data_IF_092450677673
#
_entry.id   IF_092450677673
#
_cell.length_a   1.000
_cell.length_b   1.000
_cell.length_c   1.000
_cell.angle_alpha   90.00
_cell.angle_beta   90.00
_cell.angle_gamma   90.00
#
_symmetry.space_group_name_H-M   'P 1'
#
loop_
_entity.id
_entity.type
_entity.pdbx_description
1 polymer ?
#
# COMPACT_ATOMS: atom_id res chain seq x y z
N UNK A 1 -17.90 18.25 10.80
CA UNK A 1 -16.52 19.06 10.19
C UNK A 1 -15.31 17.26 10.16
N UNK A 2 -15.56 16.86 9.26
CA UNK A 2 -14.60 16.19 8.68
C UNK A 2 -13.22 16.97 8.51
N UNK A 3 -12.23 16.99 9.29
CA UNK A 3 -11.28 17.59 9.96
C UNK A 3 -10.37 17.07 8.90
N UNK A 4 -9.99 17.22 7.85
CA UNK A 4 -8.84 16.61 6.93
C UNK A 4 -7.92 17.32 7.40
N UNK A 5 -6.31 17.08 8.48
CA UNK A 5 -5.26 17.90 9.36
C UNK A 5 -4.35 18.05 8.01
N UNK A 6 -3.93 18.80 7.48
CA UNK A 6 -3.38 19.53 6.32
C UNK A 6 -1.57 19.51 7.42
N UNK A 7 -1.25 18.36 7.05
CA UNK A 7 0.57 18.67 7.63
C UNK A 7 1.75 19.38 6.13
N UNK A 8 2.18 20.50 6.08
CA UNK A 8 3.19 20.70 5.12
C UNK A 8 4.37 20.69 5.60
N UNK A 9 5.27 20.46 4.22
CA UNK A 9 6.73 20.43 4.48
C UNK A 9 7.36 20.74 3.59
N UNK A 10 7.63 22.25 3.64
CA UNK A 10 8.50 23.29 3.22
C UNK A 10 9.67 23.27 2.08
N UNK A 11 10.41 23.51 1.68
CA UNK A 11 12.01 23.30 1.45
C UNK A 11 12.30 24.80 2.17
N UNK A 12 13.64 24.59 3.18
CA UNK A 12 14.47 25.27 4.09
C UNK A 12 14.89 26.90 3.77
N UNK A 13 15.06 26.66 2.62
CA UNK A 13 15.15 27.67 1.63
C UNK A 13 14.30 29.29 1.18
N UNK A 14 13.50 28.56 1.43
CA UNK A 14 11.91 29.65 1.33
C UNK A 14 11.45 29.74 0.10
N UNK A 15 11.95 29.10 -0.92
CA UNK A 15 11.22 29.13 -2.36
C UNK A 15 10.32 28.21 -2.64
N UNK A 16 9.44 27.73 -1.61
CA UNK A 16 8.06 26.83 -1.34
C UNK A 16 7.28 27.97 -1.82
N UNK A 17 6.69 28.07 -2.76
CA UNK A 17 5.00 28.65 -2.46
C UNK A 17 3.92 27.53 -2.51
N UNK A 18 3.26 27.33 -1.19
CA UNK A 18 1.92 26.38 -1.69
C UNK A 18 0.76 26.73 -1.67
N UNK A 19 0.71 28.55 -2.19
CA UNK A 19 -0.59 29.00 -2.76
C UNK A 19 -1.05 28.44 -3.48
N UNK A 20 -0.28 27.44 -4.97
CA UNK A 20 -1.00 26.78 -5.40
C UNK A 20 -1.93 25.80 -5.28
N UNK A 21 -1.79 25.29 -3.86
CA UNK A 21 -2.47 24.22 -3.66
C UNK A 21 -3.54 25.02 -2.96
N UNK A 22 -3.35 25.64 -2.21
CA UNK A 22 -4.15 26.60 -0.71
C UNK A 22 -5.66 26.83 -1.03
N UNK A 23 -5.58 27.41 -2.41
CA UNK A 23 -6.79 27.70 -3.37
C UNK A 23 -7.64 26.42 -3.48
N UNK A 24 -7.14 25.18 -3.80
CA UNK A 24 -7.47 23.93 -3.77
C UNK A 24 -8.47 23.09 -2.66
N UNK A 25 -7.30 23.53 -1.78
CA UNK A 25 -7.96 22.44 -0.63
C UNK A 25 -8.77 23.54 0.57
N UNK A 26 -9.26 24.74 0.16
CA UNK A 26 -9.85 25.69 0.79
C UNK A 26 -11.17 25.15 0.32
N UNK A 27 -11.16 24.66 -1.12
CA UNK A 27 -12.78 24.40 -1.43
C UNK A 27 -13.23 23.13 -0.88
N UNK A 28 -12.63 22.58 -0.10
CA UNK A 28 -12.90 20.83 0.62
C UNK A 28 -13.29 20.66 2.02
N UNK A 29 -13.81 21.60 2.56
CA UNK A 29 -14.00 21.07 4.44
C UNK A 29 -15.26 21.35 4.32
N UNK A 30 -16.51 20.41 4.27
CA UNK A 30 -17.48 20.21 4.65
C UNK A 30 -18.14 19.17 4.64
N UNK A 31 -19.07 18.31 5.49
CA UNK A 31 -19.78 17.13 5.36
C UNK A 31 -19.69 16.33 6.40
N UNK A 32 -20.68 15.97 7.08
CA UNK A 32 -21.00 15.46 8.50
C UNK A 32 -21.23 13.61 8.46
N UNK A 33 -20.68 12.97 9.06
CA UNK A 33 -20.70 11.99 9.93
C UNK A 33 -20.02 11.23 11.18
N UNK A 34 -20.13 10.71 12.24
CA UNK A 34 -19.13 10.27 13.31
C UNK A 34 -17.91 9.56 12.93
N UNK A 35 -16.83 10.25 12.97
CA UNK A 35 -15.65 9.91 12.98
C UNK A 35 -14.80 9.02 13.68
N UNK A 36 -14.48 7.47 13.41
CA UNK A 36 -13.52 6.46 13.98
C UNK A 36 -12.01 7.05 13.61
N UNK A 37 -11.40 7.53 12.41
CA UNK A 37 -10.17 7.76 12.54
C UNK A 37 -10.11 8.90 11.93
N UNK A 38 -8.47 9.90 12.42
CA UNK A 38 -7.95 11.17 12.49
C UNK A 38 -7.62 10.69 10.49
N UNK A 39 -8.21 12.31 10.09
CA UNK A 39 -7.68 11.84 8.18
C UNK A 39 -6.47 13.03 7.94
N UNK A 40 -5.12 12.69 7.62
CA UNK A 40 -3.74 13.36 7.63
C UNK A 40 -3.66 14.01 5.73
N UNK A 41 -3.39 14.60 5.21
CA UNK A 41 -3.01 15.17 4.42
C UNK A 41 -1.83 15.62 4.31
N UNK A 42 -0.66 15.03 4.01
CA UNK A 42 0.51 15.05 3.75
C UNK A 42 1.04 15.99 2.35
N UNK A 43 1.58 17.15 2.77
CA UNK A 43 2.48 17.81 1.49
C UNK A 43 3.43 17.91 1.55
N UNK A 44 4.72 17.45 0.17
CA UNK A 44 5.91 17.36 0.77
C UNK A 44 6.43 18.05 -0.51
N UNK A 45 7.48 19.09 -0.55
CA UNK A 45 8.07 19.94 -1.68
C UNK A 45 9.97 19.14 -1.13
N UNK A 46 10.34 18.25 -2.11
CA UNK A 46 11.31 17.95 -2.25
C UNK A 46 12.52 18.90 -2.55
N UNK A 47 13.94 18.51 -2.56
CA UNK A 47 15.10 19.49 -2.51
C UNK A 47 15.58 18.63 -3.98
N UNK A 48 16.32 19.15 -4.57
CA UNK A 48 17.37 18.56 -5.69
C UNK A 48 17.95 17.35 -5.32
N UNK A 49 18.07 16.87 -4.11
CA UNK A 49 18.12 15.56 -3.75
C UNK A 49 17.32 14.39 -3.64
N UNK A 50 16.16 15.34 -3.85
CA UNK A 50 14.62 14.26 -3.64
C UNK A 50 14.61 14.25 -2.32
N UNK A 51 15.07 14.75 -1.28
CA UNK A 51 14.77 14.84 0.32
C UNK A 51 13.83 15.95 0.52
N UNK A 52 13.26 15.72 2.30
CA UNK A 52 13.02 16.58 2.69
C UNK A 52 13.25 16.32 4.41
N UNK A 53 14.32 18.04 4.88
CA UNK A 53 14.86 17.60 6.18
C UNK A 53 13.64 17.78 6.94
N UNK A 54 12.10 18.22 6.84
CA UNK A 54 11.19 18.67 7.80
C UNK A 54 10.95 17.22 8.24
N UNK A 55 10.84 16.48 6.98
CA UNK A 55 9.99 14.89 7.01
C UNK A 55 11.00 13.95 7.82
N UNK A 56 12.40 14.32 7.55
CA UNK A 56 12.85 13.49 8.03
C UNK A 56 13.45 14.09 9.79
N UNK A 57 13.53 15.18 10.13
CA UNK A 57 12.69 15.70 11.53
C UNK A 57 11.64 14.86 12.23
N UNK A 58 10.11 15.19 11.80
CA UNK A 58 9.12 14.80 11.77
C UNK A 58 9.29 13.32 12.55
N UNK A 59 9.67 12.46 11.00
CA UNK A 59 10.08 10.59 11.67
C UNK A 59 11.09 10.64 12.64
N UNK A 60 12.25 11.28 12.84
CA UNK A 60 13.13 10.80 13.87
C UNK A 60 12.56 10.99 14.98
N UNK A 61 11.42 12.53 15.86
CA UNK A 61 10.61 12.59 16.74
C UNK A 61 9.77 11.43 16.79
N UNK A 62 8.68 10.84 15.83
CA UNK A 62 7.73 9.97 16.19
C UNK A 62 8.41 8.59 16.77
N UNK A 63 9.88 8.49 15.78
CA UNK A 63 10.51 7.08 15.72
C UNK A 63 10.96 7.36 17.38
N UNK A 64 11.57 8.46 17.92
CA UNK A 64 11.36 8.62 19.77
C UNK A 64 10.60 8.35 20.42
N UNK A 65 9.97 8.75 19.66
CA UNK A 65 8.37 8.84 20.69
C UNK A 65 8.35 7.08 20.93
N UNK A 66 8.14 6.52 19.66
CA UNK A 66 7.94 5.16 20.18
C UNK A 66 8.89 3.88 20.82
N UNK A 67 9.94 4.35 20.87
CA UNK A 67 11.08 3.88 21.41
C UNK A 67 10.72 4.09 22.55
N UNK A 68 10.30 5.23 23.85
CA UNK A 68 10.17 5.33 24.12
C UNK A 68 8.85 4.89 25.16
N UNK A 69 7.83 4.88 24.80
CA UNK A 69 6.18 4.38 24.89
C UNK A 69 5.68 3.18 24.63
N UNK A 70 6.36 2.03 23.76
CA UNK A 70 6.13 1.37 22.40
C UNK A 70 4.88 1.74 21.99
N UNK A 71 3.75 3.07 21.82
CA UNK A 71 2.76 3.08 21.25
C UNK A 71 3.01 3.88 19.65
N UNK A 72 2.46 3.20 19.23
CA UNK A 72 2.35 3.28 17.89
C UNK A 72 1.56 5.37 17.16
N UNK A 73 2.62 6.02 17.18
CA UNK A 73 2.45 7.32 17.00
C UNK A 73 1.11 7.99 16.07
N UNK A 74 1.44 7.23 15.37
CA UNK A 74 0.39 7.48 14.48
C UNK A 74 -1.41 6.74 13.97
N UNK A 75 -0.97 5.79 15.49
CA UNK A 75 -2.48 4.45 15.12
C UNK A 75 -3.72 5.80 15.17
N UNK A 76 -4.66 4.91 15.07
CA UNK A 76 -5.56 5.85 14.29
C UNK A 76 -6.19 6.74 13.27
N UNK A 77 -4.91 7.29 12.61
CA UNK A 77 -4.67 7.82 11.84
C UNK A 77 -4.71 7.21 10.04
N UNK A 78 -5.57 7.76 9.35
CA UNK A 78 -5.37 7.30 7.95
C UNK A 78 -4.86 8.80 7.39
N UNK A 79 -4.22 8.99 5.93
CA UNK A 79 -3.30 9.07 4.95
C UNK A 79 -3.34 9.33 3.44
N UNK A 80 -2.80 10.26 3.18
CA UNK A 80 -2.80 10.77 1.96
C UNK A 80 -1.61 11.30 1.37
N UNK A 81 -1.26 12.08 0.66
CA UNK A 81 0.24 12.54 0.18
C UNK A 81 0.43 13.00 -1.21
N UNK A 82 0.54 14.53 -1.23
CA UNK A 82 1.22 15.21 -2.25
C UNK A 82 2.45 15.34 -2.22
N UNK A 83 3.25 15.02 -3.20
CA UNK A 83 4.61 15.08 -3.18
C UNK A 83 5.07 15.85 -4.55
N UNK A 84 5.56 16.66 -4.45
CA UNK A 84 6.46 17.76 -5.40
C UNK A 84 7.82 17.46 -5.52
N UNK A 85 8.07 17.35 -6.93
CA UNK A 85 9.65 17.66 -7.54
C UNK A 85 9.93 18.38 -8.29
N UNK A 86 10.94 19.36 -8.35
CA UNK A 86 11.67 20.45 -9.24
C UNK A 86 12.58 19.46 -10.42
N UNK A 87 12.58 17.96 -10.22
CA UNK A 87 12.70 17.04 -11.29
C UNK A 87 12.15 16.20 -11.82
N UNK A 88 12.32 15.07 -12.94
CA UNK A 88 11.50 14.05 -13.23
C UNK A 88 11.78 13.05 -12.69
N UNK A 89 12.51 13.12 -11.31
CA UNK A 89 12.86 12.02 -9.93
C UNK A 89 12.33 11.75 -8.80
N UNK A 90 12.04 10.89 -8.06
CA UNK A 90 12.55 10.75 -6.66
C UNK A 90 10.88 11.16 -6.17
N UNK A 91 10.03 11.53 -6.54
CA UNK A 91 8.63 11.26 -5.95
C UNK A 91 8.07 9.95 -5.82
N UNK A 92 8.38 8.99 -6.34
CA UNK A 92 7.78 8.11 -6.23
C UNK A 92 8.70 7.18 -4.98
N UNK A 93 10.02 7.15 -5.02
CA UNK A 93 11.30 6.86 -4.36
C UNK A 93 11.29 7.74 -2.87
N UNK A 94 10.83 8.54 -3.06
CA UNK A 94 10.48 9.31 -1.49
C UNK A 94 9.24 8.72 -0.95
N UNK A 95 7.98 9.14 -1.80
CA UNK A 95 6.80 8.81 -1.18
C UNK A 95 6.90 7.06 -0.57
N UNK A 96 6.93 6.61 -1.22
CA UNK A 96 7.22 5.02 -0.64
C UNK A 96 8.07 4.87 0.67
N UNK A 97 9.21 5.80 0.77
CA UNK A 97 10.05 5.35 2.09
C UNK A 97 8.99 6.32 3.39
N UNK A 98 8.75 7.32 2.73
CA UNK A 98 7.92 7.94 3.62
C UNK A 98 6.48 7.51 3.99
N UNK A 99 6.14 6.74 3.11
CA UNK A 99 4.53 6.24 3.97
C UNK A 99 5.32 4.49 4.30
N UNK A 100 5.84 3.95 4.16
CA UNK A 100 6.36 3.00 5.24
C UNK A 100 6.57 3.02 6.18
N UNK A 101 7.04 3.91 6.70
CA UNK A 101 7.99 4.70 8.47
C UNK A 101 6.50 5.09 8.63
N UNK A 102 5.64 5.89 7.98
CA UNK A 102 4.63 6.29 8.90
C UNK A 102 3.56 4.90 9.43
N UNK A 103 3.72 3.83 8.10
CA UNK A 103 2.85 2.63 8.50
C UNK A 103 3.40 1.75 9.77
N UNK A 104 4.43 2.19 9.54
CA UNK A 104 5.33 1.14 10.49
C UNK A 104 5.22 1.47 11.88
N UNK A 105 4.73 3.29 12.04
CA UNK A 105 4.27 4.06 13.43
C UNK A 105 2.95 3.89 13.44
N UNK A 106 2.07 3.49 12.74
CA UNK A 106 0.52 3.50 13.21
C UNK A 106 -0.29 3.39 11.81
N UNK A 107 0.15 4.07 10.94
CA UNK A 107 -0.65 4.65 10.01
C UNK A 107 -1.02 3.88 9.25
N UNK A 108 -2.76 4.63 8.63
CA UNK A 108 -2.50 3.82 7.28
C UNK A 108 -3.11 4.47 5.98
N UNK A 109 -2.98 4.17 5.39
CA UNK A 109 -3.08 4.67 3.60
C UNK A 109 -4.63 4.23 2.87
N UNK A 110 -5.24 5.31 2.23
CA UNK A 110 -6.12 4.58 1.40
C UNK A 110 -5.44 4.16 0.03
N UNK A 111 -6.52 3.61 -0.54
CA UNK A 111 -6.05 3.19 -2.47
C UNK A 111 -5.76 4.43 -3.20
N UNK A 112 -4.56 4.30 -4.25
CA UNK A 112 -4.24 5.47 -4.27
C UNK A 112 -3.76 6.55 -3.56
N UNK A 113 -2.58 6.66 -2.51
CA UNK A 113 -3.21 7.45 -1.49
C UNK A 113 -2.13 8.85 -2.14
N UNK A 114 -1.92 8.24 -3.62
CA UNK A 114 -0.61 9.65 -3.63
C UNK A 114 -0.89 10.80 -4.79
N UNK A 115 -0.96 12.09 -5.03
CA UNK A 115 -0.86 12.84 -5.93
C UNK A 115 0.50 13.65 -6.32
N UNK A 116 1.36 13.17 -7.71
CA UNK A 116 2.93 13.85 -7.29
C UNK A 116 3.03 14.58 -8.50
N UNK A 117 3.48 15.69 -8.30
CA UNK A 117 4.10 16.65 -9.48
C UNK A 117 5.49 16.70 -9.52
N UNK A 118 6.02 15.94 -10.81
CA UNK A 118 7.48 16.09 -11.62
C UNK A 118 7.11 17.66 -12.04
N UNK A 119 8.55 18.03 -12.01
CA UNK A 119 8.75 19.13 -13.15
C UNK A 119 7.64 19.56 -14.03
N UNK A 120 7.35 20.90 -14.26
CA UNK A 120 6.24 21.27 -15.11
C UNK A 120 4.86 20.74 -15.07
N UNK A 121 4.64 19.50 -14.02
CA UNK A 121 3.79 18.55 -14.24
C UNK A 121 3.56 17.66 -14.99
N UNK A 122 4.51 17.64 -15.83
CA UNK A 122 4.74 16.30 -16.68
C UNK A 122 3.83 15.28 -16.69
N UNK A 123 4.08 14.52 -15.87
CA UNK A 123 3.14 13.41 -15.29
C UNK A 123 2.24 13.28 -15.62
N UNK A 124 1.43 14.67 -16.02
CA UNK A 124 -0.14 14.95 -15.51
C UNK A 124 -0.37 14.85 -17.52
N UNK A 125 0.51 15.15 -18.54
CA UNK A 125 0.30 15.50 -19.83
C UNK A 125 0.02 14.07 -19.95
N UNK A 126 -0.61 12.89 -20.12
CA UNK A 126 -1.30 12.07 -20.30
C UNK A 126 -3.12 12.45 -20.31
N UNK A 127 -3.59 13.04 -19.17
CA UNK A 127 -5.07 12.87 -18.80
C UNK A 127 -4.91 14.45 -19.66
N UNK A 128 -4.05 15.29 -19.25
CA UNK A 128 -4.63 16.69 -20.14
C UNK A 128 -4.62 16.23 -21.97
N UNK A 129 -3.95 15.75 -22.30
CA UNK A 129 -4.16 15.20 -23.69
C UNK A 129 -5.93 14.41 -23.96
N UNK A 130 -6.04 13.78 -23.35
CA UNK A 130 -6.78 12.70 -23.04
C UNK A 130 -8.43 13.33 -22.93
N UNK A 131 -8.15 15.11 -21.89
CA UNK A 131 -9.40 15.35 -21.71
C UNK A 131 -9.56 16.31 -22.47
N UNK A 132 -8.55 17.54 -23.02
CA UNK A 132 -8.71 18.20 -23.43
C UNK A 132 -7.92 19.91 -22.68
N UNK A 133 -7.71 19.75 -21.22
CA UNK A 133 -7.84 20.29 -20.56
C UNK A 133 -5.89 20.61 -20.40
N UNK A 134 -6.24 22.53 -19.57
CA UNK A 134 -4.29 22.22 -19.22
C UNK A 134 -4.11 21.66 -17.99
N UNK A 135 -2.74 21.64 -17.86
CA UNK A 135 -2.30 20.67 -16.82
C UNK A 135 -2.83 21.28 -15.29
N UNK A 136 -2.82 22.36 -15.18
CA UNK A 136 -3.37 22.58 -14.34
C UNK A 136 -4.96 22.26 -13.68
N UNK A 137 -5.51 22.19 -14.60
CA UNK A 137 -6.99 21.85 -14.21
C UNK A 137 -7.16 20.24 -14.22
N UNK A 138 -5.90 19.79 -14.71
CA UNK A 138 -5.90 18.17 -14.37
C UNK A 138 -5.37 17.76 -13.38
N UNK A 139 -4.23 18.52 -13.03
CA UNK A 139 -3.42 18.73 -11.60
C UNK A 139 -4.77 19.03 -9.94
N UNK A 140 -5.26 20.28 -10.49
CA UNK A 140 -6.47 20.58 -9.31
C UNK A 140 -7.35 19.45 -9.05
N UNK A 141 -7.74 18.08 -10.59
CA UNK A 141 -8.98 17.80 -10.16
C UNK A 141 -8.26 16.47 -9.62
N UNK A 142 -6.69 15.90 -9.55
CA UNK A 142 -6.48 14.63 -8.81
C UNK A 142 -6.42 15.06 -7.66
N UNK A 143 -6.04 16.42 -7.24
CA UNK A 143 -5.93 16.56 -6.24
C UNK A 143 -6.76 16.78 -5.18
N UNK A 144 -8.08 16.83 -5.75
CA UNK A 144 -10.14 17.22 -5.43
C UNK A 144 -10.34 15.70 -5.29
N UNK A 145 -9.69 14.76 -6.24
CA UNK A 145 -10.01 13.74 -6.27
C UNK A 145 -9.55 12.30 -4.98
N UNK A 146 -8.05 13.13 -4.42
CA UNK A 146 -7.62 11.99 -3.62
C UNK A 146 -8.07 12.65 -2.39
N UNK A 147 -7.90 14.15 -2.19
CA UNK A 147 -9.24 14.68 -0.83
C UNK A 147 -10.45 14.23 -1.01
N UNK A 148 -11.11 14.17 -1.53
CA UNK A 148 -12.58 13.19 -1.92
C UNK A 148 -12.09 12.01 -0.97
N UNK A 149 -11.45 10.93 -1.64
CA UNK A 149 -11.62 9.69 -1.01
C UNK A 149 -11.08 9.55 0.29
N UNK A 150 -10.17 10.54 0.59
CA UNK A 150 -9.44 10.43 1.88
C UNK A 150 -10.58 11.16 2.99
N UNK A 151 -11.32 11.49 2.33
CA UNK A 151 -12.49 12.52 3.53
C UNK A 151 -13.13 11.18 3.81
N UNK A 152 -14.13 10.99 2.31
CA UNK A 152 -14.86 9.70 2.37
C UNK A 152 -14.41 8.15 2.97
N UNK A 153 -13.25 8.31 3.43
CA UNK A 153 -12.94 6.76 3.99
C UNK A 153 -13.60 6.03 5.28
N UNK A 154 -13.64 5.24 4.87
CA UNK A 154 -14.67 4.64 6.36
C UNK A 154 -13.86 3.40 6.24
N UNK A 155 -13.71 2.28 7.40
CA UNK A 155 -13.07 1.27 8.01
C UNK A 155 -14.00 0.43 7.53
N UNK A 156 -13.57 -0.41 6.45
CA UNK A 156 -14.11 -1.79 5.94
C UNK A 156 -14.02 -2.76 7.25
N UNK A 157 -15.61 -3.26 7.26
CA UNK A 157 -16.04 -4.03 8.14
C UNK A 157 -16.68 -5.21 7.79
N UNK A 158 -16.13 -6.33 7.77
CA UNK A 158 -17.05 -7.72 7.23
C UNK A 158 -17.12 -7.91 8.52
N UNK A 159 -18.40 -9.51 9.06
CA UNK A 159 -18.24 -10.24 9.87
C UNK A 159 -17.54 -11.57 9.54
N UNK A 160 -17.50 -11.73 8.30
CA UNK A 160 -16.13 -12.31 8.09
C UNK A 160 -15.39 -11.99 6.59
N UNK A 161 -13.74 -11.95 7.10
CA UNK A 161 -13.00 -11.57 6.48
C UNK A 161 -12.60 -12.95 5.28
N UNK A 162 -12.76 -12.27 4.02
CA UNK A 162 -12.14 -13.37 2.87
C UNK A 162 -10.48 -13.26 2.96
N UNK A 163 -9.94 -14.07 3.37
CA UNK A 163 -8.14 -13.24 3.09
C UNK A 163 -7.79 -14.43 2.57
N UNK A 164 -6.91 -14.28 0.84
CA UNK A 164 -6.59 -14.83 -0.11
C UNK A 164 -4.71 -14.51 0.65
N UNK A 165 -4.08 -15.55 0.25
CA UNK A 165 -2.88 -15.93 0.42
C UNK A 165 -2.41 -16.21 -0.55
N UNK A 166 -1.18 -15.47 -1.04
CA UNK A 166 -0.49 -15.65 -2.74
C UNK A 166 0.98 -15.89 -2.25
N UNK A 167 1.39 -17.32 -2.95
CA UNK A 167 2.77 -17.79 -2.54
C UNK A 167 3.16 -18.13 -3.54
N UNK A 168 4.70 -17.86 -4.22
CA UNK A 168 5.72 -18.65 -5.33
C UNK A 168 6.84 -19.46 -4.33
N UNK A 169 6.84 -19.65 -3.67
CA UNK A 169 7.91 -21.12 -2.63
C UNK A 169 6.93 -22.08 -2.31
N UNK A 170 8.03 -23.16 -2.36
CA UNK A 170 7.95 -24.61 -1.64
C UNK A 170 7.97 -24.54 -0.38
N UNK A 171 6.47 -24.98 0.42
CA UNK A 171 6.60 -25.02 1.69
C UNK A 171 7.57 -25.79 2.60
N UNK A 172 8.16 -26.90 1.95
CA UNK A 172 9.59 -27.42 2.86
C UNK A 172 10.54 -26.75 3.06
N UNK A 173 10.72 -25.40 2.89
CA UNK A 173 12.23 -25.11 2.63
C UNK A 173 12.30 -23.43 3.12
N UNK A 174 10.85 -22.87 3.04
CA UNK A 174 10.98 -21.72 3.01
C UNK A 174 10.25 -20.74 4.38
N UNK A 175 11.55 -20.11 4.50
CA UNK A 175 11.38 -19.26 5.97
C UNK A 175 10.03 -18.25 5.89
N UNK A 176 9.54 -17.78 4.62
CA UNK A 176 8.50 -16.96 4.67
C UNK A 176 6.95 -17.67 4.57
N UNK A 177 7.62 -19.02 3.86
CA UNK A 177 5.88 -19.81 4.34
C UNK A 177 5.85 -20.58 5.83
N UNK A 178 7.07 -20.76 6.68
CA UNK A 178 7.38 -21.52 7.76
C UNK A 178 6.69 -19.92 8.60
N UNK A 179 7.04 -18.84 8.77
CA UNK A 179 6.40 -17.22 9.41
C UNK A 179 4.91 -17.54 8.79
N UNK A 180 4.14 -17.56 7.89
CA UNK A 180 3.20 -17.54 7.30
C UNK A 180 2.55 -19.07 7.91
N UNK A 181 2.83 -19.95 8.43
CA UNK A 181 2.12 -21.34 8.99
C UNK A 181 1.73 -20.67 10.62
N UNK A 182 2.80 -20.22 11.61
CA UNK A 182 3.05 -19.85 12.43
C UNK A 182 1.46 -18.44 12.80
N UNK A 183 1.59 -17.60 11.81
CA UNK A 183 0.56 -16.76 12.20
C UNK A 183 -1.05 -17.06 11.82
N UNK A 184 -0.85 -18.01 10.62
CA UNK A 184 -2.24 -19.00 10.04
C UNK A 184 -2.93 -19.73 11.50
N UNK A 185 -1.96 -20.20 12.16
CA UNK A 185 -2.24 -21.08 13.37
C UNK A 185 -2.90 -20.25 14.41
N UNK A 186 -2.50 -19.17 14.53
CA UNK A 186 -3.51 -18.23 15.82
C UNK A 186 -4.46 -16.77 14.92
N UNK A 187 -4.78 -17.23 13.90
CA UNK A 187 -5.70 -16.74 13.19
C UNK A 187 -7.00 -16.84 13.90
N UNK A 188 -8.08 -16.48 13.99
CA UNK A 188 -9.05 -16.89 14.64
C UNK A 188 -10.16 -17.05 13.05
N UNK A 189 -10.20 -18.29 13.20
CA UNK A 189 -10.99 -19.03 11.53
C UNK A 189 -12.39 -18.79 11.56
N UNK A 190 -12.96 -18.40 12.49
CA UNK A 190 -14.61 -17.67 13.04
C UNK A 190 -14.64 -16.64 12.40
N UNK A 191 -13.69 -15.68 12.45
CA UNK A 191 -14.10 -14.63 11.67
C UNK A 191 -13.11 -14.40 10.47
N UNK A 192 -12.50 -15.11 10.67
CA UNK A 192 -11.14 -15.07 8.82
C UNK A 192 -11.56 -16.34 8.27
N UNK A 193 -11.92 -16.40 6.60
CA UNK A 193 -11.71 -17.22 6.01
C UNK A 193 -10.30 -17.16 5.14
N UNK A 194 -9.51 -18.19 5.07
CA UNK A 194 -8.49 -18.44 4.40
C UNK A 194 -8.41 -19.02 3.20
N UNK A 195 -7.89 -18.73 2.12
CA UNK A 195 -7.69 -18.99 0.86
C UNK A 195 -6.41 -18.98 0.50
N UNK A 196 -5.74 -20.36 -0.04
CA UNK A 196 -4.32 -19.84 -0.50
C UNK A 196 -4.30 -20.42 -2.07
N UNK A 197 -3.34 -19.72 -2.43
CA UNK A 197 -3.22 -19.67 -3.84
C UNK A 197 -1.80 -19.61 -4.57
N UNK A 198 -1.02 -21.00 -4.57
CA UNK A 198 0.34 -21.05 -4.85
C UNK A 198 0.10 -20.78 -6.70
N UNK A 199 1.38 -19.89 -6.73
CA UNK A 199 1.63 -19.58 -8.54
C UNK A 199 2.69 -20.21 -8.62
N UNK A 200 2.51 -21.63 -9.37
CA UNK A 200 3.54 -23.13 -9.32
C UNK A 200 4.12 -22.45 -10.67
N UNK A 201 5.36 -22.90 -10.67
CA UNK A 201 6.24 -23.32 -12.10
C UNK A 201 5.75 -22.89 -13.03
N UNK A 202 5.83 -22.27 -14.23
CA UNK A 202 5.07 -22.44 -15.37
C UNK A 202 3.55 -22.35 -15.76
N UNK A 203 2.56 -21.84 -14.45
CA UNK A 203 1.87 -21.33 -14.57
C UNK A 203 1.57 -19.59 -14.58
N UNK A 204 2.21 -19.23 -14.54
CA UNK A 204 2.17 -17.45 -14.82
C UNK A 204 3.81 -17.22 -15.92
N UNK A 205 3.43 -16.28 -16.72
CA UNK A 205 4.00 -15.38 -17.95
C UNK A 205 4.07 -14.21 -17.26
N UNK A 206 5.27 -13.47 -17.48
CA UNK A 206 5.04 -12.08 -17.03
C UNK A 206 4.59 -11.33 -18.20
N UNK A 207 4.00 -9.92 -17.99
CA UNK A 207 3.97 -8.75 -19.29
C UNK A 207 4.23 -9.33 -20.36
N UNK A 208 2.72 -9.12 -21.45
CA UNK A 208 2.73 -8.96 -22.96
C UNK A 208 3.31 -7.73 -23.49
N UNK A 209 2.42 -6.56 -22.43
CA UNK A 209 2.64 -5.31 -22.90
C UNK A 209 2.05 -4.80 -24.20
N UNK A 210 0.80 -5.60 -24.45
CA UNK A 210 -0.44 -5.21 -24.95
C UNK A 210 -0.53 -3.80 -25.04
N UNK A 211 -0.87 -3.09 -26.25
CA UNK A 211 -1.51 -1.84 -26.60
C UNK A 211 -2.87 -1.40 -25.57
N UNK A 212 -2.63 -0.27 -25.05
CA UNK A 212 -3.97 -0.05 -23.87
C UNK A 212 -5.41 -0.35 -24.38
N UNK A 213 -5.42 -0.06 -25.97
CA UNK A 213 -6.85 -0.54 -26.45
C UNK A 213 -7.32 -2.11 -26.30
N UNK A 214 -6.02 -3.05 -26.57
CA UNK A 214 -6.34 -4.41 -26.69
C UNK A 214 -6.18 -4.62 -24.80
N UNK A 215 -5.42 -3.98 -23.99
CA UNK A 215 -5.71 -3.97 -22.70
C UNK A 215 -6.92 -4.03 -22.04
N UNK A 216 -7.12 -2.81 -22.38
CA UNK A 216 -9.10 -2.44 -22.33
C UNK A 216 -9.75 -3.06 -22.79
N UNK A 217 -9.88 -3.92 -24.01
CA UNK A 217 -10.62 -5.22 -24.36
C UNK A 217 -10.52 -6.35 -23.91
N UNK A 218 -10.01 -6.35 -23.15
CA UNK A 218 -9.59 -7.90 -22.45
C UNK A 218 -10.34 -7.85 -20.71
N UNK A 219 -9.71 -6.47 -20.50
CA UNK A 219 -10.65 -5.72 -18.85
C UNK A 219 -11.96 -5.95 -19.16
N UNK A 220 -12.64 -5.27 -19.91
CA UNK A 220 -14.08 -5.22 -20.32
C UNK A 220 -14.91 -6.82 -20.20
N UNK A 221 -13.91 -7.38 -20.56
CA UNK A 221 -14.72 -9.10 -20.57
C UNK A 221 -13.61 -9.80 -19.63
N UNK A 222 -13.37 -9.47 -18.76
CA UNK A 222 -13.03 -10.04 -17.35
C UNK A 222 -11.79 -10.43 -17.61
N UNK A 223 -10.59 -10.43 -18.77
CA UNK A 223 -10.10 -11.65 -19.51
C UNK A 223 -8.64 -10.90 -19.50
N UNK A 224 -7.88 -11.81 -20.01
CA UNK A 224 -6.25 -11.61 -20.30
C UNK A 224 -5.81 -12.27 -21.46
N UNK A 225 -5.29 -11.63 -22.32
CA UNK A 225 -4.51 -11.96 -23.39
C UNK A 225 -3.71 -13.43 -23.20
N UNK A 226 -3.55 -13.74 -21.83
CA UNK A 226 -3.08 -15.16 -21.43
C UNK A 226 -3.98 -16.03 -20.82
N UNK A 227 -5.36 -15.64 -20.76
CA UNK A 227 -6.21 -16.69 -20.33
C UNK A 227 -5.43 -17.51 -18.84
N UNK A 228 -5.93 -18.74 -18.80
CA UNK A 228 -5.81 -19.98 -18.00
C UNK A 228 -5.50 -19.41 -16.76
N UNK A 229 -4.45 -19.96 -15.79
CA UNK A 229 -4.39 -19.79 -14.23
C UNK A 229 -4.45 -18.03 -14.18
N UNK A 230 -4.28 -17.48 -14.45
CA UNK A 230 -4.79 -15.60 -14.63
C UNK A 230 -6.83 -15.16 -14.37
N UNK A 231 -7.02 -15.75 -15.64
CA UNK A 231 -8.62 -15.71 -15.90
C UNK A 231 -9.27 -16.58 -14.84
N UNK A 232 -8.80 -17.97 -14.88
CA UNK A 232 -9.36 -18.97 -14.17
C UNK A 232 -9.72 -19.19 -12.87
N UNK A 233 -8.37 -19.54 -12.02
CA UNK A 233 -8.02 -18.79 -10.48
C UNK A 233 -7.62 -17.62 -9.96
N UNK A 234 -6.39 -16.99 -10.48
CA UNK A 234 -6.46 -15.96 -10.02
C UNK A 234 -7.29 -14.83 -9.74
N UNK A 235 -8.00 -14.11 -10.43
CA UNK A 235 -8.49 -13.18 -10.98
C UNK A 235 -10.07 -13.24 -10.28
N UNK A 236 -10.69 -14.59 -9.97
CA UNK A 236 -11.46 -14.66 -9.25
C UNK A 236 -11.10 -14.89 -7.79
N UNK A 237 -10.67 -15.08 -7.28
CA UNK A 237 -10.02 -14.96 -6.00
C UNK A 237 -9.55 -13.81 -5.23
N UNK A 238 -9.06 -13.01 -6.26
CA UNK A 238 -8.67 -11.36 -6.13
C UNK A 238 -9.80 -10.75 -6.08
N UNK A 239 -10.72 -11.02 -6.48
CA UNK A 239 -12.12 -10.46 -6.91
C UNK A 239 -13.09 -10.68 -5.40
N UNK A 240 -12.84 -11.61 -5.18
CA UNK A 240 -13.51 -12.26 -3.95
C UNK A 240 -12.98 -11.69 -2.79
N UNK A 241 -11.64 -12.07 -2.66
CA UNK A 241 -11.02 -11.50 -1.13
C UNK A 241 -11.32 -9.81 -0.96
N UNK A 242 -11.44 -9.97 0.61
CA UNK A 242 -11.37 -8.41 1.06
C UNK A 242 -10.36 -8.37 1.69
N UNK A 243 -8.94 -9.23 1.65
CA UNK A 243 -7.43 -8.92 2.11
C UNK A 243 -6.68 -9.71 1.28
N UNK A 244 -5.82 -9.59 0.56
CA UNK A 244 -4.79 -10.04 -0.29
C UNK A 244 -3.19 -9.96 0.66
N UNK A 245 -2.98 -11.17 1.09
CA UNK A 245 -1.66 -11.18 1.34
C UNK A 245 -0.22 -11.72 0.89
N UNK A 246 0.70 -10.98 0.46
CA UNK A 246 1.50 -11.32 -0.70
C UNK A 246 2.62 -12.01 0.62
N UNK A 247 3.02 -13.28 0.44
CA UNK A 247 4.03 -14.19 0.54
C UNK A 247 5.76 -13.75 -0.09
N UNK A 248 6.25 -12.93 0.18
CA UNK A 248 7.64 -12.36 -0.57
C UNK A 248 8.81 -12.65 0.18
N UNK A 249 9.43 -13.73 -0.25
CA UNK A 249 11.03 -14.02 0.25
C UNK A 249 12.02 -13.11 -0.69
N UNK A 250 12.79 -12.20 -0.02
CA UNK A 250 13.73 -11.68 -0.72
C UNK A 250 14.65 -12.12 -1.55
N UNK A 251 14.58 -12.25 -2.88
CA UNK A 251 15.12 -12.23 -4.23
C UNK A 251 15.95 -10.85 -4.87
N UNK A 252 17.20 -11.01 -3.91
CA UNK A 252 18.18 -9.79 -4.51
C UNK A 252 17.54 -8.17 -4.66
N UNK A 253 17.36 -8.15 -3.01
CA UNK A 253 16.54 -7.10 -2.93
C UNK A 253 15.17 -6.52 -3.62
N UNK A 254 14.53 -7.85 -4.18
CA UNK A 254 13.28 -7.64 -4.87
C UNK A 254 11.89 -9.08 -4.68
N UNK A 255 11.20 -8.77 -4.72
CA UNK A 255 9.86 -9.46 -5.12
C UNK A 255 10.44 -10.68 -5.96
N UNK A 256 9.89 -11.84 -5.91
CA UNK A 256 9.98 -13.24 -7.13
C UNK A 256 9.19 -12.43 -8.30
N UNK A 257 9.75 -13.01 -9.24
CA UNK A 257 9.38 -12.59 -10.66
C UNK A 257 7.94 -13.58 -10.78
N UNK A 258 8.20 -14.33 -9.92
CA UNK A 258 6.36 -14.70 -10.02
C UNK A 258 5.30 -13.72 -9.69
N UNK A 259 6.00 -13.31 -8.19
CA UNK A 259 4.61 -12.69 -7.98
C UNK A 259 4.46 -11.09 -8.61
N UNK A 260 6.00 -10.46 -9.33
CA UNK A 260 6.05 -9.52 -10.16
C UNK A 260 4.91 -9.70 -11.58
N UNK A 261 4.99 -10.91 -11.91
CA UNK A 261 4.40 -11.36 -12.98
C UNK A 261 2.94 -11.30 -12.53
N UNK A 262 2.46 -11.62 -11.23
CA UNK A 262 1.23 -11.81 -11.33
C UNK A 262 1.01 -10.16 -10.72
N UNK A 263 1.22 -9.23 -10.14
CA UNK A 263 1.27 -7.94 -10.49
C UNK A 263 0.98 -7.42 -11.38
N UNK A 264 2.00 -7.41 -12.58
CA UNK A 264 1.85 -6.75 -13.87
C UNK A 264 0.38 -7.27 -14.47
N UNK A 265 -0.08 -8.55 -14.09
CA UNK A 265 -1.04 -9.11 -15.09
C UNK A 265 -2.58 -8.44 -14.68
N UNK A 266 -2.16 -8.05 -12.71
CA UNK A 266 -3.33 -7.35 -12.38
C UNK A 266 -3.70 -6.24 -12.93
N UNK A 267 -3.11 -5.26 -13.80
CA UNK A 267 -3.84 -4.12 -14.52
C UNK A 267 -5.01 -4.53 -15.32
N UNK A 268 -5.03 -5.75 -15.99
CA UNK A 268 -6.27 -5.69 -16.60
C UNK A 268 -7.09 -6.04 -15.65
N UNK A 269 -7.00 -6.44 -14.34
CA UNK A 269 -8.77 -6.75 -13.56
C UNK A 269 -8.50 -5.34 -12.84
N UNK A 270 -7.73 -4.35 -12.45
CA UNK A 270 -7.44 -2.87 -11.87
C UNK A 270 -8.38 -2.03 -13.09
N UNK A 271 -8.53 -2.50 -14.00
CA UNK A 271 -9.16 -1.66 -15.29
C UNK A 271 -10.99 -1.97 -15.04
N UNK A 272 -11.03 -3.00 -14.84
CA UNK A 272 -12.26 -3.49 -14.55
C UNK A 272 -13.29 -3.47 -13.49
N UNK A 273 -12.24 -3.30 -12.13
CA UNK A 273 -12.87 -2.85 -10.81
C UNK A 273 -11.68 -2.13 -10.07
N UNK A 274 -12.02 -1.35 -9.46
CA UNK A 274 -10.88 -0.81 -8.38
C UNK A 274 -10.99 -1.59 -6.84
N UNK A 275 -9.38 -1.31 -6.53
CA UNK A 275 -8.87 -2.32 -5.15
C UNK A 275 -9.50 -1.37 -4.40
N UNK A 276 -10.01 -0.24 -3.89
CA UNK A 276 -10.14 0.60 -3.17
C UNK A 276 -10.69 -0.13 -1.86
N UNK A 277 -11.84 -1.00 -2.09
CA UNK A 277 -12.33 -1.99 -0.92
C UNK A 277 -11.08 -3.09 -0.79
N UNK A 278 -10.31 -2.99 -0.48
CA UNK A 278 -9.44 -4.27 -0.10
C UNK A 278 -8.17 -4.01 0.59
N UNK A 279 -7.93 -4.47 1.23
CA UNK A 279 -6.43 -4.44 2.20
C UNK A 279 -5.46 -5.27 1.45
N UNK A 280 -4.02 -4.71 1.30
CA UNK A 280 -2.99 -4.95 1.41
C UNK A 280 -2.27 -5.26 2.23
N UNK A 281 -1.69 -7.14 2.58
CA UNK A 281 -0.80 -7.54 3.46
C UNK A 281 0.14 -8.49 3.10
N UNK A 282 1.78 -8.27 3.82
CA UNK A 282 2.43 -9.58 3.68
C UNK A 282 3.09 -9.69 4.43
N UNK A 283 4.07 -11.09 3.80
CA UNK A 283 4.90 -11.51 4.89
C UNK A 283 6.42 -11.36 4.13
N UNK A 284 7.41 -11.05 4.58
CA UNK A 284 8.74 -10.84 3.92
C UNK A 284 9.91 -11.28 5.18
N UNK A 285 10.45 -12.01 4.18
CA UNK A 285 11.71 -12.94 5.30
C UNK A 285 13.06 -12.58 4.16
N UNK A 286 13.98 -11.89 4.31
CA UNK A 286 15.43 -11.75 3.89
C UNK A 286 16.32 -12.86 4.53
N UNK A 287 16.77 -13.19 4.07
CA UNK A 287 18.23 -14.10 4.13
C UNK A 287 19.33 -13.05 5.01
N UNK A 288 19.66 -12.16 5.12
CA UNK A 288 20.58 -11.06 5.53
C UNK A 288 19.70 -9.92 5.57
N UNK A 289 19.17 -8.87 4.35
CA UNK A 289 18.66 -7.53 4.92
C UNK A 289 17.97 -7.23 3.51
N UNK A 290 16.94 -6.22 3.45
CA UNK A 290 16.06 -5.81 2.61
C UNK A 290 14.78 -5.98 2.38
N UNK A 291 14.67 -6.22 3.75
CA UNK A 291 12.90 -6.44 3.98
C UNK A 291 12.11 -5.22 3.76
N UNK A 292 12.50 -4.36 3.97
CA UNK A 292 12.33 -2.54 3.80
C UNK A 292 12.40 -2.48 2.17
N UNK A 293 13.35 -3.01 1.62
CA UNK A 293 13.29 -2.91 0.49
C UNK A 293 11.58 -3.49 -0.69
N UNK A 294 11.60 -5.05 -0.07
CA UNK A 294 10.42 -5.57 -0.76
C UNK A 294 9.43 -5.14 -0.54
N UNK A 295 8.83 -4.84 1.07
CA UNK A 295 7.76 -4.22 1.76
C UNK A 295 7.85 -2.68 0.99
N UNK A 296 8.25 -2.21 0.95
CA UNK A 296 8.19 -0.73 0.08
C UNK A 296 7.88 -1.42 -1.77
N UNK A 297 8.98 -2.18 -2.39
CA UNK A 297 8.14 -2.39 -4.21
C UNK A 297 6.37 -2.83 -3.67
N UNK A 298 6.03 -3.90 -3.02
CA UNK A 298 4.81 -4.12 -2.50
C UNK A 298 3.74 -2.91 -2.48
N UNK A 299 4.05 -1.82 -1.42
CA UNK A 299 3.44 -0.52 -1.61
C UNK A 299 3.49 0.35 -2.80
N UNK A 300 4.41 0.27 -3.28
CA UNK A 300 4.76 1.12 -4.48
C UNK A 300 3.99 0.17 -5.45
N UNK A 301 3.67 -0.58 -5.41
CA UNK A 301 3.10 -1.65 -6.87
C UNK A 301 1.87 -1.93 -6.96
N UNK A 302 1.43 -2.05 -5.55
CA UNK A 302 -0.48 -2.40 -4.99
C UNK A 302 -0.76 -1.23 -4.39
N UNK A 303 -0.32 -0.74 -3.54
CA UNK A 303 -1.30 0.37 -2.64
C UNK A 303 -1.32 1.69 -3.58
N UNK A 304 0.04 2.45 -3.87
CA UNK A 304 0.19 3.44 -4.82
C UNK A 304 0.05 3.35 -6.39
N UNK A 305 -0.16 2.21 -6.49
CA UNK A 305 -0.49 2.11 -8.06
C UNK A 305 -1.72 1.09 -8.48
N UNK A 306 -2.39 0.10 -7.63
CA UNK A 306 -3.32 -0.52 -7.91
C UNK A 306 -4.52 -0.05 -6.81
N UNK A 307 -4.28 0.66 -6.03
CA UNK A 307 -5.38 1.29 -5.30
C UNK A 307 -5.62 0.61 -4.03
N UNK A 308 -5.14 -0.74 -3.92
CA UNK A 308 -5.24 -1.26 -2.28
C UNK A 308 -4.83 -0.14 -1.28
N UNK A 309 -5.78 -0.41 -0.19
CA UNK A 309 -5.48 0.04 1.10
C UNK A 309 -4.04 -0.47 1.96
N UNK A 310 -4.15 0.50 2.77
CA UNK A 310 -2.38 -0.27 3.66
C UNK A 310 -2.82 0.04 4.33
N UNK A 311 -3.34 -1.12 5.35
CA UNK A 311 -3.79 -1.15 6.88
C UNK A 311 -2.08 -0.38 7.76
N UNK A 312 -2.21 -0.24 9.15
CA UNK A 312 -1.04 -0.24 9.68
C UNK A 312 -0.36 -1.27 9.96
N UNK A 313 1.08 -0.97 9.46
CA UNK A 313 2.21 -2.76 10.15
C UNK A 313 1.62 -3.56 9.00
N UNK A 314 1.46 -3.35 7.67
CA UNK A 314 0.72 -4.12 6.71
C UNK A 314 1.55 -5.02 6.28
N UNK A 315 3.25 -5.10 7.14
CA UNK A 315 4.35 -6.14 6.27
C UNK A 315 4.93 -7.10 8.00
N UNK A 316 4.25 -8.23 7.78
CA UNK A 316 5.32 -9.32 8.78
C UNK A 316 7.04 -9.17 8.32
N UNK A 317 7.89 -8.68 8.95
CA UNK A 317 9.54 -8.85 8.62
C UNK A 317 10.19 -9.52 9.74
N UNK A 318 11.27 -10.31 8.69
CA UNK A 318 12.02 -10.97 9.62
C UNK A 318 13.28 -11.40 8.99
N UNK A 319 14.66 -11.55 9.65
CA UNK A 319 15.96 -12.10 8.65
C UNK A 319 15.82 -13.66 9.12
N UNK A 320 15.79 -14.47 8.49
CA UNK A 320 16.14 -16.03 8.88
C UNK A 320 16.53 -16.23 7.37
N UNK A 321 18.13 -16.89 7.15
CA UNK A 321 18.52 -17.31 6.00
C UNK A 321 18.46 -18.99 5.69
N UNK A 322 18.90 -20.01 6.61
CA UNK A 322 18.98 -21.52 6.53
C UNK A 322 17.24 -21.95 6.52
N UNK A 323 16.90 -22.72 6.01
CA UNK A 323 15.49 -23.46 5.93
C UNK A 323 15.50 -23.64 8.06
N UNK A 324 14.46 -22.99 7.73
CA UNK A 324 14.03 -23.31 9.49
C UNK A 324 14.58 -21.96 10.34
N UNK A 325 15.44 -21.32 10.19
CA UNK A 325 15.92 -20.26 11.36
C UNK A 325 14.87 -19.35 11.67
N UNK A 326 13.79 -19.10 10.71
CA UNK A 326 13.06 -18.25 11.39
C UNK A 326 12.45 -18.72 12.83
N UNK A 327 12.16 -19.88 12.70
CA UNK A 327 11.55 -20.71 14.35
C UNK A 327 12.10 -20.49 15.16
N UNK A 328 13.63 -20.21 15.44
CA UNK A 328 14.52 -19.61 16.22
C UNK A 328 14.70 -18.33 16.43
N UNK A 329 14.42 -16.98 15.55
CA UNK A 329 14.25 -16.02 15.77
C UNK A 329 13.48 -15.39 17.19
N UNK A 330 13.95 -15.20 18.17
CA UNK A 330 13.80 -14.84 19.48
C UNK A 330 12.51 -14.53 20.02
N UNK A 331 12.32 -12.91 19.19
CA UNK A 331 11.23 -12.39 19.67
C UNK A 331 9.85 -13.21 18.59
N UNK A 332 10.09 -13.91 17.61
CA UNK A 332 8.81 -14.72 16.58
C UNK A 332 7.46 -14.29 17.40
N UNK A 333 7.64 -15.06 18.15
CA UNK A 333 6.06 -15.57 19.17
C UNK A 333 5.57 -14.03 19.16
N UNK A 334 6.25 -13.22 19.57
CA UNK A 334 5.50 -11.76 19.83
C UNK A 334 5.08 -10.96 18.53
N UNK A 335 6.11 -10.96 17.58
CA UNK A 335 6.24 -10.58 16.25
C UNK A 335 4.73 -11.39 15.34
N UNK A 336 4.53 -12.65 15.63
CA UNK A 336 3.44 -13.16 15.99
C UNK A 336 1.87 -12.59 15.93
N UNK A 337 2.04 -12.48 17.15
CA UNK A 337 0.86 -12.35 18.54
C UNK A 337 0.55 -10.54 17.55
N UNK A 338 1.92 -9.77 17.45
CA UNK A 338 1.34 -8.33 17.19
C UNK A 338 0.71 -8.27 15.66
N UNK A 339 1.17 -9.34 14.90
CA UNK A 339 0.66 -8.98 13.45
C UNK A 339 -0.40 -9.91 13.37
N UNK A 340 -0.67 -10.88 14.22
CA UNK A 340 -2.36 -11.39 14.23
C UNK A 340 -3.18 -10.56 14.44
N UNK A 341 -2.96 -9.66 16.16
CA UNK A 341 -4.02 -9.00 16.50
C UNK A 341 -3.92 -7.11 15.53
N UNK A 342 -2.94 -7.29 14.75
CA UNK A 342 -3.13 -6.30 13.52
C UNK A 342 -4.18 -6.61 12.17
N UNK A 343 -3.96 -7.77 12.17
CA UNK A 343 -5.17 -8.38 11.08
C UNK A 343 -6.29 -8.83 11.64
N UNK A 344 -6.88 -9.20 13.04
CA UNK A 344 -7.86 -9.17 13.79
C UNK A 344 -8.42 -7.50 13.85
N UNK A 345 -7.96 -6.51 14.11
CA UNK A 345 -8.42 -5.13 14.14
C UNK A 345 -8.90 -4.91 12.76
N UNK A 346 -8.53 -5.60 11.80
CA UNK A 346 -9.58 -5.61 10.02
C UNK A 346 -10.53 -6.02 10.43
N UNK A 347 -11.22 -6.49 11.25
CA UNK A 347 -12.54 -7.48 11.54
C UNK A 347 -13.53 -6.61 12.84
N UNK A 348 -15.07 -6.60 12.44
CA UNK A 348 -16.21 -6.28 12.90
C UNK A 348 -15.45 -6.13 14.65
N UNK A 349 -15.13 -7.43 15.26
CA UNK A 349 -15.66 -7.97 16.66
C UNK A 349 -13.91 -7.45 17.64
N UNK A 350 -13.49 -7.00 17.16
CA UNK A 350 -11.94 -6.70 18.20
C UNK A 350 -11.94 -5.69 18.86
N UNK A 351 -12.70 -4.94 19.15
CA UNK A 351 -13.13 -3.83 20.21
C UNK A 351 -14.57 -4.33 20.68
N UNK A 352 -14.98 -5.14 20.79
CA UNK A 352 -16.42 -5.35 21.96
C UNK A 352 -16.11 -6.32 23.11
N UNK A 353 -14.26 -5.94 23.97
CA UNK A 353 -14.08 -6.77 25.01
C UNK A 353 -13.09 -5.14 25.49
N UNK A 354 -13.75 -4.25 26.15
CA UNK A 354 -13.32 -3.71 26.96
C UNK A 354 -13.80 -4.18 28.80
#
# INVERSE_FOLDING_TARGET
MEFIDVIRFERKDGNTDFNWIESHINEIVDLNDIIIKKRVLYIVELDELGQSDRVNAYLKEAIFQYHKSELLPFEGQVAALIVRSESELYTKSFAKKFMFHLNQLGCEFIGHPLVERVIDGKNFRTWSKATGEPIEVVEKEQILKLISRLGSYETIRRSKIKLLVLHAGHKDTSNTLMYWERIKEKLNHDLIQIDELHVEEGKISDCYGCSFETCMYYAKEKACFYGGFVVEDLYPKIEQADIVLWICPNYNDAISAKLMAVINRLTALYRSMNFYDKYLLSIVVSGNSGNDSVAMQLLGALCINKGFRLPSQFAAMAIANEPGDILCVEDLNERVERYVNSVHKLTNNFMTKK
#
